data_IF_818069887341
#
_entry.id   IF_818069887341
#
_cell.length_a   1.000
_cell.length_b   1.000
_cell.length_c   1.000
_cell.angle_alpha   90.00
_cell.angle_beta   90.00
_cell.angle_gamma   90.00
#
_symmetry.space_group_name_H-M   'P 1'
#
loop_
_entity.id
_entity.type
_entity.pdbx_description
1 polymer ?
#
# COMPACT_ATOMS: atom_id res chain seq x y z
N UNK A 1 4.94 18.48 5.28
CA UNK A 1 4.16 16.85 5.71
C UNK A 1 4.12 16.32 3.49
N UNK A 2 4.24 15.36 3.98
CA UNK A 2 3.93 14.74 2.93
C UNK A 2 3.02 12.88 3.08
N UNK A 3 1.80 13.05 2.98
CA UNK A 3 0.98 12.02 3.05
C UNK A 3 0.15 11.36 1.54
N UNK A 4 0.51 9.86 1.88
CA UNK A 4 0.44 8.95 0.86
C UNK A 4 -1.42 9.21 0.23
N UNK A 5 -2.10 10.36 0.18
CA UNK A 5 -4.12 10.55 0.40
C UNK A 5 -3.78 9.94 -1.09
N UNK A 6 -3.07 9.72 -2.06
CA UNK A 6 -3.22 8.90 -3.59
C UNK A 6 -3.37 7.27 -3.14
N UNK A 7 -3.01 6.53 -2.02
CA UNK A 7 -2.44 5.69 -1.33
C UNK A 7 -1.46 4.53 -1.38
N UNK A 8 -1.48 3.77 -0.27
CA UNK A 8 -0.67 3.33 0.39
C UNK A 8 -0.78 1.89 -0.89
N UNK A 9 0.40 1.06 -1.14
CA UNK A 9 0.25 0.35 -2.44
C UNK A 9 1.67 -0.81 -1.32
N UNK A 10 0.98 -2.07 -1.02
CA UNK A 10 1.75 -3.07 -0.50
C UNK A 10 1.88 -4.15 -2.19
N UNK A 11 3.19 -3.56 -2.39
CA UNK A 11 4.15 -4.56 -3.31
C UNK A 11 5.32 -5.45 -2.80
N UNK A 12 5.56 -6.38 -3.61
CA UNK A 12 6.38 -7.41 -3.97
C UNK A 12 5.88 -8.61 -3.33
N UNK A 13 7.15 -10.24 -3.32
CA UNK A 13 6.83 -11.46 -3.56
C UNK A 13 6.42 -11.42 -2.01
N UNK A 14 6.45 -10.90 -0.77
CA UNK A 14 6.05 -11.48 0.38
C UNK A 14 4.32 -11.15 0.30
N UNK A 15 4.38 -10.23 -0.26
CA UNK A 15 2.94 -9.68 0.29
C UNK A 15 1.95 -10.68 -0.61
N UNK A 16 1.95 -10.63 -2.09
CA UNK A 16 1.42 -11.65 -3.09
C UNK A 16 1.28 -12.78 -2.56
N UNK A 17 2.39 -13.46 -1.82
CA UNK A 17 2.68 -15.08 -1.46
C UNK A 17 1.92 -15.42 -0.44
N UNK A 18 1.95 -14.16 0.95
CA UNK A 18 0.89 -14.38 1.92
C UNK A 18 -0.07 -13.78 2.06
N UNK A 19 -1.03 -13.30 0.81
CA UNK A 19 -2.20 -12.50 0.62
C UNK A 19 -3.58 -12.36 2.30
N UNK A 20 -3.54 -13.74 2.63
CA UNK A 20 -4.43 -13.96 3.53
C UNK A 20 -3.73 -13.28 4.90
N UNK A 21 -2.73 -13.12 5.27
CA UNK A 21 -2.73 -12.63 6.48
C UNK A 21 -2.75 -11.47 6.45
N UNK A 22 -2.82 -10.75 5.34
CA UNK A 22 -2.64 -8.93 4.94
C UNK A 22 -3.89 -8.74 5.03
N UNK A 23 -5.49 -9.53 4.65
CA UNK A 23 -6.58 -9.13 4.71
C UNK A 23 -7.66 -9.90 5.62
N UNK A 24 -6.98 -11.11 6.51
CA UNK A 24 -7.42 -11.60 7.60
C UNK A 24 -7.82 -11.03 9.02
N UNK A 25 -8.79 -11.09 8.99
CA UNK A 25 -9.58 -10.21 10.21
C UNK A 25 -9.37 -8.23 9.95
N UNK A 26 -9.03 -8.44 8.93
CA UNK A 26 -8.26 -6.67 9.06
C UNK A 26 -7.59 -6.24 9.71
N UNK A 27 -6.60 -6.92 9.90
CA UNK A 27 -5.55 -6.99 10.96
C UNK A 27 -4.76 -6.12 10.46
N UNK A 28 -4.33 -6.56 9.26
CA UNK A 28 -3.21 -5.44 9.04
C UNK A 28 -3.37 -3.71 8.94
N UNK A 29 -4.86 -3.48 8.90
CA UNK A 29 -5.83 -1.76 8.54
C UNK A 29 -5.82 -1.63 9.84
N UNK A 30 -6.50 -2.25 10.87
CA UNK A 30 -6.43 -2.12 12.26
C UNK A 30 -5.03 -1.98 12.80
N UNK A 31 -3.74 -2.19 12.75
CA UNK A 31 -2.84 -1.81 13.13
C UNK A 31 -2.29 -0.79 12.67
N UNK A 32 -2.48 -0.66 11.03
CA UNK A 32 -2.08 0.43 10.26
C UNK A 32 -2.83 1.81 11.02
N UNK A 33 -4.01 1.66 11.18
CA UNK A 33 -5.03 2.85 11.76
C UNK A 33 -4.83 2.90 13.31
N UNK A 34 -4.22 2.33 14.16
CA UNK A 34 -3.97 2.46 15.22
C UNK A 34 -2.53 3.31 15.92
N UNK A 35 -3.66 4.66 16.79
CA UNK A 35 -3.20 5.93 17.11
C UNK A 35 -3.51 6.16 18.53
N UNK A 36 -2.80 6.57 19.42
CA UNK A 36 -3.68 7.36 20.79
C UNK A 36 -4.02 8.22 20.35
N UNK A 37 -3.71 9.46 19.20
CA UNK A 37 -4.38 10.39 19.04
C UNK A 37 -5.28 10.38 17.82
N UNK A 38 -6.62 10.62 18.30
CA UNK A 38 -7.90 10.35 17.21
C UNK A 38 -7.76 10.73 15.58
N UNK A 39 -6.90 12.24 15.99
CA UNK A 39 -7.19 12.88 14.69
C UNK A 39 -6.09 12.49 13.72
N UNK A 40 -5.04 12.22 13.96
CA UNK A 40 -4.12 11.08 13.74
C UNK A 40 -5.02 9.44 12.74
N UNK A 41 -5.51 9.12 13.77
CA UNK A 41 -6.12 8.08 13.74
C UNK A 41 -7.20 7.83 12.64
N UNK A 42 -8.06 9.19 12.63
CA UNK A 42 -8.77 9.72 11.58
C UNK A 42 -8.08 10.06 10.22
N UNK A 43 -7.00 10.51 9.77
CA UNK A 43 -6.49 11.12 9.08
C UNK A 43 -6.38 9.70 8.53
N UNK A 44 -5.19 8.71 9.28
CA UNK A 44 -5.08 7.33 8.05
C UNK A 44 -6.01 6.79 7.89
N UNK A 45 -7.65 6.60 8.24
CA UNK A 45 -8.44 6.00 7.43
C UNK A 45 -8.83 6.39 6.30
N UNK A 46 -8.64 7.72 6.04
CA UNK A 46 -8.64 8.49 4.46
C UNK A 46 -7.71 8.12 3.27
N UNK A 47 -6.66 7.00 3.68
CA UNK A 47 -5.53 6.61 2.93
C UNK A 47 -5.93 5.42 2.40
N UNK A 48 -6.04 5.28 1.27
CA UNK A 48 -6.56 3.86 0.52
C UNK A 48 -5.38 2.97 0.89
N UNK A 49 -5.55 1.81 1.17
CA UNK A 49 -4.38 0.81 0.73
C UNK A 49 -4.73 -0.20 0.06
N UNK A 50 -4.10 -0.24 -0.70
CA UNK A 50 -4.01 -1.34 -1.92
C UNK A 50 -3.12 -2.69 -1.76
N UNK A 51 -3.13 -3.91 -2.58
CA UNK A 51 -2.16 -4.68 -2.76
C UNK A 51 -1.92 -4.76 -3.97
N UNK A 52 -0.99 -4.91 -4.42
CA UNK A 52 -0.58 -4.69 -6.42
C UNK A 52 0.18 -6.36 -6.30
N UNK A 53 -1.06 -7.03 -6.74
CA UNK A 53 -1.26 -8.79 -7.33
C UNK A 53 -0.32 -8.70 -8.46
N UNK A 54 -0.10 -7.47 -9.32
CA UNK A 54 0.94 -8.39 -10.63
C UNK A 54 2.27 -8.33 -10.40
N UNK A 55 2.87 -9.78 -10.69
CA UNK A 55 4.22 -10.05 -10.47
C UNK A 55 5.05 -9.23 -11.67
N UNK A 56 4.11 -8.30 -12.92
CA UNK A 56 5.19 -7.82 -13.92
C UNK A 56 5.20 -6.24 -13.23
N UNK A 57 4.81 -5.92 -12.23
CA UNK A 57 4.89 -4.58 -11.41
C UNK A 57 6.13 -4.19 -11.59
N UNK A 58 7.48 -4.58 -11.41
CA UNK A 58 8.49 -4.34 -11.31
C UNK A 58 8.96 -3.88 -13.10
N UNK A 59 8.94 -4.71 -14.36
CA UNK A 59 9.12 -4.55 -15.21
C UNK A 59 8.30 -3.44 -16.05
N UNK A 60 7.05 -3.65 -15.48
CA UNK A 60 6.42 -2.16 -15.83
C UNK A 60 6.67 -0.88 -15.74
N UNK A 61 7.05 -0.85 -14.32
CA UNK A 61 8.13 0.40 -13.62
C UNK A 61 9.05 0.92 -14.25
N UNK A 62 10.06 -0.43 -14.79
CA UNK A 62 10.81 -0.08 -15.39
C UNK A 62 10.91 0.66 -17.01
N UNK A 63 9.82 -0.40 -17.65
CA UNK A 63 9.39 -0.03 -18.53
C UNK A 63 8.95 1.52 -18.70
N UNK A 64 7.86 2.56 -18.14
CA UNK A 64 7.70 3.27 -17.53
C UNK A 64 8.95 4.10 -17.43
N UNK A 65 9.72 3.78 -16.38
CA UNK A 65 10.88 4.78 -16.53
C UNK A 65 11.97 5.16 -17.75
N UNK A 66 11.77 3.46 -18.37
CA UNK A 66 12.53 4.55 -19.74
C UNK A 66 12.02 5.07 -20.59
N UNK A 67 10.52 5.11 -20.72
CA UNK A 67 10.01 5.78 -22.01
C UNK A 67 9.43 7.34 -20.81
N UNK A 68 9.44 7.68 -20.02
CA UNK A 68 9.64 9.11 -18.84
C UNK A 68 11.06 9.60 -19.34
N UNK A 69 12.19 8.89 -20.16
CA UNK A 69 13.44 9.47 -19.99
C UNK A 69 13.74 10.20 -21.31
N UNK A 70 12.67 9.43 -22.45
CA UNK A 70 12.86 10.20 -24.24
C UNK A 70 12.02 11.38 -24.14
#
# INVERSE_FOLDING_TARGET
MLLPFGGLYLAGGIVGKNLEFFTENHLFINTFEEHCNPNIRKLLKEIPVFVINDYSISLLGAANAALSLI
#
